data_IF_462173440681
#
_entry.id   IF_462173440681
#
_cell.length_a   1.000
_cell.length_b   1.000
_cell.length_c   1.000
_cell.angle_alpha   90.00
_cell.angle_beta   90.00
_cell.angle_gamma   90.00
#
_symmetry.space_group_name_H-M   'P 1'
#
loop_
_entity.id
_entity.type
_entity.pdbx_description
1 polymer ?
#
# COMPACT_ATOMS: atom_id res chain seq x y z
N UNK A 1 6.55 2.98 -27.28
CA UNK A 1 8.13 2.19 -27.54
C UNK A 1 7.36 0.51 -27.91
N UNK A 2 8.44 0.23 -28.46
CA UNK A 2 8.25 -1.02 -28.72
C UNK A 2 7.65 -1.99 -27.61
N UNK A 3 6.50 -2.84 -27.58
CA UNK A 3 6.29 -3.35 -26.07
C UNK A 3 6.42 -4.28 -25.84
N UNK A 4 7.67 -5.26 -27.25
CA UNK A 4 8.34 -6.12 -27.91
C UNK A 4 9.44 -6.07 -27.09
N UNK A 5 10.29 -5.16 -26.76
CA UNK A 5 11.54 -4.21 -26.93
C UNK A 5 11.40 -3.82 -25.05
N UNK A 6 12.92 -4.08 -24.81
CA UNK A 6 13.19 -3.01 -23.50
C UNK A 6 14.27 -1.93 -23.51
N UNK A 7 14.46 -1.32 -22.77
CA UNK A 7 15.84 0.11 -22.56
C UNK A 7 16.92 -0.49 -23.17
N UNK A 8 17.67 -0.18 -23.65
CA UNK A 8 19.31 -0.93 -23.94
C UNK A 8 20.48 -0.73 -23.03
N UNK A 9 20.06 0.29 -21.95
CA UNK A 9 20.12 -0.11 -20.83
C UNK A 9 20.04 -0.93 -19.48
N UNK A 10 19.31 -1.26 -20.00
CA UNK A 10 18.50 -2.86 -19.05
C UNK A 10 19.87 -3.73 -18.68
N UNK A 11 19.50 -3.90 -17.51
CA UNK A 11 20.45 -5.26 -17.11
C UNK A 11 19.43 -5.82 -16.08
N UNK A 12 19.84 -7.68 -16.29
CA UNK A 12 18.84 -8.37 -14.87
C UNK A 12 20.25 -9.31 -14.07
N UNK A 13 20.35 -9.41 -13.22
CA UNK A 13 21.24 -9.62 -12.36
C UNK A 13 22.98 -9.73 -12.49
N UNK A 14 23.66 -8.57 -13.14
CA UNK A 14 24.73 -8.09 -13.72
C UNK A 14 24.41 -8.66 -15.18
N UNK A 15 23.56 -8.67 -16.04
CA UNK A 15 23.43 -9.06 -17.45
C UNK A 15 22.67 -8.47 -18.28
N UNK A 16 23.39 -8.10 -19.42
CA UNK A 16 22.98 -7.36 -20.21
C UNK A 16 22.17 -7.94 -21.54
N UNK A 17 21.25 -8.03 -22.31
CA UNK A 17 20.18 -8.85 -23.00
C UNK A 17 20.27 -8.25 -24.44
N UNK A 18 20.15 -8.81 -25.42
CA UNK A 18 20.12 -8.35 -26.52
C UNK A 18 18.80 -8.04 -27.56
N UNK A 19 18.28 -9.45 -26.69
CA UNK A 19 16.65 -9.60 -27.58
C UNK A 19 15.61 -10.01 -25.73
N UNK A 20 14.61 -9.95 -25.93
CA UNK A 20 13.30 -10.26 -25.20
C UNK A 20 13.22 -11.85 -25.37
N UNK A 21 13.63 -12.42 -26.15
CA UNK A 21 14.21 -13.96 -26.01
C UNK A 21 15.20 -14.21 -25.29
N UNK A 22 16.21 -13.61 -25.49
CA UNK A 22 17.42 -14.12 -24.54
C UNK A 22 17.32 -13.94 -23.40
N UNK A 23 16.71 -12.64 -22.42
CA UNK A 23 16.05 -12.60 -21.36
C UNK A 23 14.81 -13.73 -20.92
N UNK A 24 13.76 -13.60 -21.83
CA UNK A 24 13.23 -15.16 -21.05
C UNK A 24 13.57 -16.44 -21.01
N UNK A 25 14.81 -17.20 -22.04
CA UNK A 25 15.53 -17.81 -21.57
C UNK A 25 16.32 -17.81 -20.40
N UNK A 26 17.07 -16.85 -20.16
CA UNK A 26 17.64 -16.57 -18.58
C UNK A 26 17.01 -16.85 -17.86
N UNK A 27 15.63 -16.05 -17.70
CA UNK A 27 14.53 -16.27 -16.38
C UNK A 27 14.14 -17.58 -16.11
N UNK A 28 13.60 -18.46 -17.11
CA UNK A 28 13.00 -19.55 -17.36
C UNK A 28 13.90 -20.47 -16.48
N UNK A 29 15.18 -20.19 -16.98
CA UNK A 29 16.09 -21.16 -16.81
C UNK A 29 16.55 -21.23 -14.73
N UNK A 30 16.77 -19.64 -14.34
CA UNK A 30 17.25 -19.37 -13.28
C UNK A 30 16.37 -18.69 -12.22
N UNK A 31 14.80 -18.17 -12.76
CA UNK A 31 14.01 -17.22 -11.73
C UNK A 31 12.31 -17.26 -12.21
N UNK A 32 12.00 -18.94 -12.40
CA UNK A 32 10.56 -19.34 -12.83
C UNK A 32 9.42 -18.52 -12.21
N UNK A 33 10.05 -18.15 -11.25
CA UNK A 33 8.85 -17.41 -11.02
C UNK A 33 8.21 -15.74 -11.51
N UNK A 34 8.95 -15.38 -12.56
CA UNK A 34 9.21 -14.51 -13.52
C UNK A 34 8.72 -14.53 -14.49
N UNK A 35 9.28 -15.58 -15.07
CA UNK A 35 9.07 -16.35 -16.43
C UNK A 35 7.08 -15.76 -17.01
N UNK A 36 6.83 -16.64 -16.29
CA UNK A 36 4.97 -16.05 -16.68
C UNK A 36 4.80 -14.59 -17.11
N UNK A 37 4.74 -13.64 -15.76
CA UNK A 37 4.66 -12.42 -16.44
C UNK A 37 5.61 -12.11 -17.33
N UNK A 38 6.63 -11.97 -17.78
CA UNK A 38 7.52 -11.60 -18.33
C UNK A 38 6.92 -12.24 -20.12
N UNK A 39 6.51 -13.47 -20.42
CA UNK A 39 6.15 -14.40 -21.14
C UNK A 39 4.97 -13.49 -21.90
N UNK A 40 4.19 -12.99 -20.60
CA UNK A 40 2.74 -12.13 -21.37
C UNK A 40 3.18 -10.56 -21.93
N UNK A 41 4.39 -10.50 -20.88
CA UNK A 41 4.53 -8.77 -20.70
C UNK A 41 5.31 -8.35 -22.47
N UNK A 42 6.18 -10.09 -23.53
CA UNK A 42 6.61 -9.53 -24.52
C UNK A 42 5.90 -10.37 -25.84
N UNK A 43 4.85 -11.03 -25.10
CA UNK A 43 3.62 -11.64 -26.34
C UNK A 43 3.01 -10.92 -27.65
N UNK A 44 3.66 -9.67 -27.50
CA UNK A 44 3.10 -8.18 -28.57
C UNK A 44 1.26 -7.82 -28.32
N UNK A 45 0.78 -8.67 -27.27
CA UNK A 45 -0.39 -8.04 -26.68
C UNK A 45 -0.57 -6.55 -25.74
N UNK A 46 -1.79 -6.45 -26.25
CA UNK A 46 -1.71 -4.64 -25.50
C UNK A 46 -1.61 -4.95 -23.89
N UNK A 47 -2.72 -6.16 -22.99
CA UNK A 47 -3.04 -6.00 -22.01
C UNK A 47 -2.16 -7.27 -21.32
N UNK A 48 -1.96 -6.43 -19.92
CA UNK A 48 -1.78 -7.28 -18.76
C UNK A 48 -3.27 -8.76 -17.99
N UNK A 49 -3.38 -9.30 -18.03
CA UNK A 49 -4.51 -10.12 -16.95
C UNK A 49 -4.27 -10.20 -15.51
N UNK A 50 -4.72 -9.68 -14.98
CA UNK A 50 -4.38 -9.67 -13.05
C UNK A 50 -5.56 -10.45 -12.71
N UNK A 51 -5.51 -11.24 -11.19
CA UNK A 51 -6.42 -11.64 -10.49
C UNK A 51 -6.18 -10.45 -9.31
N UNK A 52 -7.16 -9.71 -8.69
CA UNK A 52 -7.48 -9.08 -7.25
C UNK A 52 -7.68 -10.11 -6.62
N UNK A 53 -6.79 -9.79 -5.24
CA UNK A 53 -7.48 -10.56 -4.10
C UNK A 53 -8.77 -10.19 -3.75
N UNK A 54 -9.39 -9.37 -3.94
CA UNK A 54 -10.92 -8.31 -3.68
C UNK A 54 -11.38 -8.55 -2.20
N UNK A 55 -11.37 -7.38 -2.02
CA UNK A 55 -11.76 -7.28 -0.36
C UNK A 55 -12.87 -7.91 0.11
N UNK A 56 -13.63 -8.22 -0.80
CA UNK A 56 -15.08 -9.07 -0.70
C UNK A 56 -15.11 -10.48 -1.29
N UNK A 57 -13.56 -10.74 -1.07
CA UNK A 57 -13.29 -12.18 -1.25
C UNK A 57 -13.60 -13.47 -2.32
N UNK A 58 -14.67 -12.62 -3.67
CA UNK A 58 -14.17 -13.28 -5.05
C UNK A 58 -13.25 -12.40 -5.54
N UNK A 59 -12.16 -12.95 -5.98
CA UNK A 59 -11.19 -12.09 -7.00
C UNK A 59 -11.68 -11.98 -8.27
N UNK A 60 -11.59 -10.56 -8.36
CA UNK A 60 -12.13 -9.92 -9.78
C UNK A 60 -10.83 -10.43 -10.93
N UNK A 61 -11.48 -10.36 -12.58
CA UNK A 61 -10.28 -10.43 -13.33
C UNK A 61 -10.31 -8.52 -13.23
N UNK A 62 -9.14 -8.57 -13.45
CA UNK A 62 -8.63 -7.08 -13.91
C UNK A 62 -7.74 -7.02 -15.04
N UNK A 63 -7.89 -6.26 -16.47
CA UNK A 63 -6.82 -6.07 -17.42
C UNK A 63 -6.42 -5.02 -17.59
N UNK A 64 -5.17 -4.73 -17.69
CA UNK A 64 -4.38 -3.16 -17.60
C UNK A 64 -3.64 -3.68 -18.58
N UNK A 65 -3.62 -2.33 -19.06
CA UNK A 65 -2.87 -2.02 -20.13
C UNK A 65 -1.36 -1.63 -20.17
N UNK A 66 -1.12 -2.10 -20.89
CA UNK A 66 0.72 -2.53 -20.87
C UNK A 66 1.24 -0.64 -21.23
N UNK A 67 0.31 0.02 -22.22
CA UNK A 67 0.99 1.39 -22.26
C UNK A 67 0.66 2.14 -20.76
N UNK A 68 -0.17 2.02 -19.60
CA UNK A 68 -0.74 2.06 -18.39
C UNK A 68 0.39 2.36 -17.95
N UNK A 69 0.94 0.82 -17.71
CA UNK A 69 2.21 0.57 -17.17
C UNK A 69 3.55 1.06 -17.13
N UNK A 70 3.47 1.48 -18.50
CA UNK A 70 4.61 1.97 -18.65
C UNK A 70 4.91 2.98 -18.37
N UNK A 71 3.61 4.17 -18.69
CA UNK A 71 3.32 5.48 -18.33
C UNK A 71 3.33 5.61 -16.59
N UNK A 72 3.13 5.11 -16.05
CA UNK A 72 3.16 4.56 -14.42
C UNK A 72 4.92 4.44 -14.16
N UNK A 73 5.52 3.49 -14.93
CA UNK A 73 6.73 3.40 -14.45
C UNK A 73 7.62 4.76 -14.95
N UNK A 74 7.42 5.43 -15.82
CA UNK A 74 7.85 6.52 -16.18
C UNK A 74 7.74 7.90 -15.05
N UNK A 75 6.81 7.74 -14.41
CA UNK A 75 5.92 8.78 -13.55
C UNK A 75 6.78 8.39 -12.47
N UNK A 76 7.09 7.02 -12.20
CA UNK A 76 8.13 6.76 -10.88
C UNK A 76 9.37 6.93 -11.32
N UNK A 77 9.98 7.02 -11.99
CA UNK A 77 11.06 7.14 -12.37
C UNK A 77 11.57 9.21 -12.62
N UNK A 78 10.42 9.58 -13.48
CA UNK A 78 10.50 11.24 -12.90
C UNK A 78 10.40 11.52 -11.80
N UNK A 79 9.61 11.19 -10.68
CA UNK A 79 9.43 11.20 -8.97
C UNK A 79 10.53 11.25 -8.55
N UNK A 80 11.08 10.04 -8.68
CA UNK A 80 12.19 9.76 -7.84
C UNK A 80 13.91 9.94 -8.48
N UNK A 81 13.38 10.58 -9.87
CA UNK A 81 14.89 10.79 -9.97
C UNK A 81 15.57 9.90 -10.57
N UNK A 82 14.60 8.46 -10.93
CA UNK A 82 15.91 7.29 -11.26
C UNK A 82 15.39 7.36 -12.96
N UNK A 83 16.38 7.43 -13.37
CA UNK A 83 16.89 7.10 -14.78
C UNK A 83 17.97 5.66 -15.34
N UNK A 84 18.23 5.50 -16.48
CA UNK A 84 19.22 4.86 -17.07
C UNK A 84 20.18 4.30 -15.94
N UNK A 85 20.64 3.01 -15.89
CA UNK A 85 21.79 2.62 -14.82
C UNK A 85 21.27 2.50 -13.73
N UNK A 86 20.01 3.36 -13.12
CA UNK A 86 19.84 3.00 -11.79
C UNK A 86 19.87 1.75 -11.45
N UNK A 87 20.03 0.96 -9.88
CA UNK A 87 20.15 0.08 -9.40
C UNK A 87 18.59 -0.46 -8.57
N UNK A 88 18.42 -1.82 -9.23
CA UNK A 88 17.24 -1.53 -8.19
C UNK A 88 16.84 -2.97 -7.56
N UNK A 89 16.49 -3.70 -6.92
CA UNK A 89 16.34 -4.65 -5.92
C UNK A 89 14.66 -5.26 -6.00
N UNK A 90 14.30 -6.62 -6.50
CA UNK A 90 12.92 -6.69 -6.55
C UNK A 90 13.01 -7.45 -5.72
N UNK A 91 12.30 -7.10 -4.37
CA UNK A 91 11.84 -7.99 -3.40
C UNK A 91 10.38 -8.70 -3.20
N UNK A 92 9.37 -8.48 -4.55
CA UNK A 92 8.14 -8.62 -4.34
C UNK A 92 7.95 -9.33 -5.32
N UNK A 93 6.90 -10.64 -4.87
CA UNK A 93 6.56 -11.82 -5.67
C UNK A 93 6.35 -11.25 -7.00
N UNK A 94 6.69 -11.35 -8.37
CA UNK A 94 5.54 -10.96 -9.92
C UNK A 94 4.44 -11.57 -10.11
N UNK A 95 4.19 -12.60 -9.27
CA UNK A 95 2.52 -12.54 -8.81
C UNK A 95 1.47 -11.70 -8.97
N UNK A 96 2.21 -10.68 -8.09
CA UNK A 96 1.03 -9.22 -7.81
C UNK A 96 2.04 -8.42 -8.42
N UNK A 97 0.96 -7.34 -8.75
CA UNK A 97 1.15 -5.99 -9.45
C UNK A 97 2.24 -5.07 -9.05
N UNK A 98 2.71 -5.07 -7.87
CA UNK A 98 4.23 -4.57 -7.26
C UNK A 98 4.88 -5.34 -7.67
N UNK A 99 5.25 -6.57 -7.84
CA UNK A 99 6.47 -7.45 -8.40
C UNK A 99 6.40 -7.13 -9.90
N UNK A 100 5.72 -7.60 -10.32
CA UNK A 100 5.16 -6.87 -11.67
C UNK A 100 5.71 -5.42 -12.37
N UNK A 101 5.15 -4.22 -11.43
CA UNK A 101 5.98 -2.96 -11.86
C UNK A 101 7.16 -2.42 -11.17
N UNK A 102 7.91 -3.51 -10.57
CA UNK A 102 9.05 -3.54 -10.38
C UNK A 102 10.17 -3.84 -11.40
N UNK A 103 9.82 -5.30 -12.08
CA UNK A 103 9.68 -5.30 -13.46
C UNK A 103 9.83 -4.62 -14.53
N UNK A 104 8.55 -3.70 -15.01
CA UNK A 104 7.87 -3.04 -15.66
C UNK A 104 9.17 -1.88 -15.44
N UNK A 105 9.31 -1.07 -14.34
CA UNK A 105 10.01 0.06 -13.94
C UNK A 105 11.32 -0.34 -14.89
N UNK A 106 12.37 -1.50 -14.49
CA UNK A 106 13.41 -1.94 -15.14
C UNK A 106 13.48 -1.86 -16.79
N UNK A 107 12.95 -2.41 -17.16
CA UNK A 107 12.73 -2.59 -18.30
C UNK A 107 12.43 -1.11 -18.85
N UNK A 108 11.09 -0.23 -19.21
CA UNK A 108 11.14 0.84 -19.64
C UNK A 108 12.70 1.80 -18.84
N UNK A 109 12.77 2.03 -17.86
CA UNK A 109 13.94 2.88 -17.72
C UNK A 109 14.85 2.42 -17.65
N UNK A 110 15.51 1.51 -18.09
CA UNK A 110 16.89 1.48 -18.45
C UNK A 110 17.75 0.76 -16.64
N UNK A 111 16.98 -0.07 -15.73
CA UNK A 111 17.48 -0.17 -15.00
C UNK A 111 18.39 -1.36 -14.74
N UNK A 112 19.31 -1.06 -13.73
CA UNK A 112 19.62 -2.53 -13.46
C UNK A 112 19.14 -3.50 -12.25
N UNK A 113 18.92 -4.41 -12.45
CA UNK A 113 17.26 -4.87 -11.54
C UNK A 113 17.67 -6.62 -11.02
N UNK A 114 18.14 -5.90 -9.86
CA UNK A 114 18.90 -7.51 -9.14
C UNK A 114 17.43 -8.28 -8.37
N UNK A 115 17.41 -9.48 -8.44
CA UNK A 115 16.19 -9.84 -7.42
C UNK A 115 16.47 -10.49 -6.31
N UNK A 116 16.15 -10.42 -5.01
CA UNK A 116 16.08 -10.94 -3.68
C UNK A 116 15.73 -12.21 -3.39
N UNK A 117 15.75 -13.10 -2.75
CA UNK A 117 14.89 -14.14 -2.29
C UNK A 117 13.17 -13.59 -1.54
N UNK A 118 12.66 -14.42 -2.48
CA UNK A 118 10.87 -13.49 -2.10
C UNK A 118 10.29 -14.36 -0.35
N UNK A 119 11.39 -13.78 0.33
CA UNK A 119 11.12 -14.16 2.27
C UNK A 119 10.38 -12.37 2.93
N UNK A 120 10.38 -12.49 4.01
CA UNK A 120 10.27 -11.44 4.88
C UNK A 120 11.69 -10.89 5.46
N UNK A 121 12.35 -11.04 4.94
CA UNK A 121 13.80 -10.38 5.54
C UNK A 121 14.93 -10.57 4.13
N UNK A 122 14.82 -10.25 2.69
CA UNK A 122 15.17 -10.39 1.55
C UNK A 122 16.35 -9.03 1.53
N UNK A 123 16.43 -8.56 2.39
CA UNK A 123 18.08 -7.80 2.73
C UNK A 123 19.34 -8.48 3.36
N UNK A 124 18.35 -9.69 4.18
CA UNK A 124 19.85 -10.13 5.19
C UNK A 124 20.91 -10.46 4.74
N UNK A 125 20.93 -10.80 3.64
CA UNK A 125 22.05 -11.72 2.81
C UNK A 125 23.03 -10.72 1.78
N UNK A 126 22.76 -9.23 1.83
CA UNK A 126 22.54 -8.72 0.49
C UNK A 126 24.40 -7.81 0.72
N UNK A 127 25.02 -8.06 -0.39
CA UNK A 127 26.24 -7.45 -0.11
C UNK A 127 26.29 -6.15 -1.17
N UNK A 128 25.57 -6.14 -1.54
CA UNK A 128 25.39 -4.50 -2.91
C UNK A 128 24.28 -3.46 -2.56
N UNK A 129 24.78 -2.44 -2.16
CA UNK A 129 23.56 -1.48 -2.11
C UNK A 129 22.77 -1.05 -3.54
N UNK A 130 21.44 -0.45 -3.40
CA UNK A 130 20.56 -0.29 -4.33
C UNK A 130 20.02 1.22 -4.36
N UNK A 131 19.91 1.67 -5.73
CA UNK A 131 19.51 3.15 -5.42
C UNK A 131 17.79 3.05 -4.91
N UNK A 132 16.99 1.92 -5.12
CA UNK A 132 15.72 2.00 -5.20
C UNK A 132 15.09 0.03 -5.00
N UNK A 133 14.09 0.23 -3.93
CA UNK A 133 13.04 -0.79 -4.15
C UNK A 133 11.97 -0.85 -3.72
N UNK A 134 11.17 -1.83 -3.65
CA UNK A 134 9.51 -1.79 -3.38
C UNK A 134 9.48 -3.04 -2.22
N UNK A 135 8.66 -2.82 -1.35
CA UNK A 135 8.50 -3.81 -0.13
C UNK A 135 7.53 -3.37 0.94
N UNK A 136 6.77 -4.71 0.87
CA UNK A 136 5.53 -4.90 2.00
C UNK A 136 5.77 -4.43 3.47
N UNK A 137 5.20 -3.29 4.68
CA UNK A 137 5.68 -3.18 5.75
C UNK A 137 6.17 -4.42 7.02
N UNK A 138 5.93 -5.59 6.51
CA UNK A 138 6.46 -6.63 7.16
C UNK A 138 8.03 -6.86 6.75
N UNK A 139 8.42 -6.70 5.56
CA UNK A 139 9.73 -6.88 4.86
C UNK A 139 9.89 -5.97 5.31
N UNK A 140 9.89 -4.35 5.00
CA UNK A 140 10.56 -3.30 5.95
C UNK A 140 10.92 -3.68 7.32
N UNK A 141 10.07 -4.31 8.29
CA UNK A 141 9.88 -4.04 9.28
C UNK A 141 11.32 -5.04 9.96
N UNK A 142 11.49 -6.41 8.99
CA UNK A 142 12.08 -7.27 9.14
C UNK A 142 13.46 -7.54 8.94
N UNK A 143 13.53 -6.68 7.61
CA UNK A 143 15.04 -5.83 7.24
C UNK A 143 15.56 -4.70 7.46
N UNK A 144 14.75 -4.22 8.84
CA UNK A 144 15.14 -3.17 9.33
C UNK A 144 16.91 -2.73 9.61
N UNK A 145 17.53 -3.53 9.81
CA UNK A 145 18.90 -3.42 10.07
C UNK A 145 19.84 -3.35 8.96
N UNK A 146 19.33 -3.85 7.90
CA UNK A 146 19.92 -3.54 6.77
C UNK A 146 19.46 -2.70 5.47
N UNK A 147 18.00 -1.83 6.23
CA UNK A 147 17.77 -0.99 5.34
C UNK A 147 18.99 0.27 4.58
N UNK A 148 19.60 0.24 5.33
CA UNK A 148 20.98 1.14 4.55
C UNK A 148 21.51 0.69 3.62
N UNK A 149 21.38 -0.56 2.99
CA UNK A 149 21.13 -1.04 1.75
C UNK A 149 20.52 -0.11 0.45
N UNK A 150 19.56 0.53 0.79
CA UNK A 150 18.81 0.76 -0.30
C UNK A 150 18.70 2.61 0.19
N UNK A 151 18.93 3.26 -1.24
CA UNK A 151 18.75 4.59 -0.83
C UNK A 151 17.26 5.10 -0.66
N UNK A 152 16.24 4.57 -1.95
CA UNK A 152 15.22 5.22 -1.85
C UNK A 152 13.88 3.58 -1.69
N UNK A 153 13.24 3.63 -0.83
CA UNK A 153 12.22 2.49 -0.87
C UNK A 153 10.73 2.92 -0.75
N UNK A 154 9.94 2.71 -1.88
CA UNK A 154 8.61 2.67 -1.70
C UNK A 154 7.93 1.37 -0.49
N UNK A 155 6.84 1.58 0.11
CA UNK A 155 6.22 0.45 1.14
C UNK A 155 4.89 0.83 0.69
N UNK A 156 3.96 -0.10 0.84
CA UNK A 156 2.82 -0.43 0.39
C UNK A 156 1.93 -1.33 0.86
N UNK A 157 0.96 -1.69 -0.01
CA UNK A 157 0.23 -3.01 0.57
C UNK A 157 -0.41 -3.15 1.81
N UNK A 158 -0.10 -2.67 2.91
CA UNK A 158 -0.82 -2.60 4.74
C UNK A 158 -0.60 -1.36 5.11
N UNK A 159 -1.01 -0.54 5.96
CA UNK A 159 -0.23 0.29 6.63
C UNK A 159 0.83 0.29 7.36
N UNK A 160 1.56 1.29 7.53
CA UNK A 160 2.90 1.56 8.63
C UNK A 160 2.25 1.48 9.82
N UNK A 161 3.02 0.80 10.75
CA UNK A 161 2.60 0.87 12.24
C UNK A 161 3.18 2.55 12.59
N UNK A 162 2.82 3.40 13.97
CA UNK A 162 3.59 4.48 13.98
C UNK A 162 5.10 4.03 14.81
N UNK A 163 5.50 2.96 15.64
CA UNK A 163 6.74 2.46 15.64
C UNK A 163 7.82 2.65 14.59
N UNK A 164 7.07 1.77 13.29
CA UNK A 164 8.24 1.29 12.63
C UNK A 164 8.31 2.85 12.23
N UNK A 165 7.25 3.75 12.19
CA UNK A 165 7.77 5.27 11.86
C UNK A 165 8.92 5.90 12.02
N UNK A 166 8.82 5.70 13.63
CA UNK A 166 9.74 6.23 14.32
C UNK A 166 10.77 5.73 14.50
N UNK A 167 10.75 4.46 14.13
CA UNK A 167 12.38 3.86 13.80
C UNK A 167 13.22 3.96 12.91
N UNK A 168 12.12 4.82 11.83
CA UNK A 168 12.10 4.80 10.43
C UNK A 168 13.31 5.99 10.37
N UNK A 169 12.95 7.40 11.65
CA UNK A 169 13.79 8.65 11.60
C UNK A 169 15.43 8.64 12.11
N UNK A 170 15.60 6.89 12.19
CA UNK A 170 16.98 6.51 12.51
C UNK A 170 17.51 5.94 11.39
N UNK A 171 17.17 5.77 10.17
CA UNK A 171 17.25 5.12 8.86
C UNK A 171 18.48 6.53 7.98
N UNK A 172 19.09 5.75 7.43
CA UNK A 172 19.48 6.67 6.04
C UNK A 172 19.14 6.72 4.50
N UNK A 173 17.89 5.61 4.68
CA UNK A 173 17.13 5.14 3.62
C UNK A 173 16.43 6.35 3.45
N UNK A 174 15.84 6.83 2.39
CA UNK A 174 14.59 7.42 2.01
C UNK A 174 13.17 6.72 1.83
N UNK A 175 12.25 6.66 2.91
CA UNK A 175 11.17 5.61 2.67
C UNK A 175 9.93 6.47 2.57
N UNK A 176 9.54 5.80 1.65
CA UNK A 176 7.92 6.75 1.08
C UNK A 176 6.67 5.52 1.60
N UNK A 177 6.14 5.59 2.08
CA UNK A 177 4.28 5.11 1.80
C UNK A 177 3.81 5.73 0.39
N UNK A 178 3.27 4.64 0.09
CA UNK A 178 2.51 4.60 -1.83
C UNK A 178 1.18 4.59 -0.97
N UNK A 179 0.63 5.44 -2.10
CA UNK A 179 -1.34 5.25 -1.81
C UNK A 179 -1.39 5.53 -3.32
N UNK A 180 -2.06 4.14 -3.93
CA UNK A 180 -2.53 3.46 -5.14
C UNK A 180 -3.53 2.37 -4.90
N UNK A 181 -3.83 1.57 -6.17
CA UNK A 181 -4.67 0.41 -6.45
C UNK A 181 -4.46 -0.34 -7.62
N UNK A 182 -4.94 -1.27 -7.80
CA UNK A 182 -5.12 -2.46 -9.02
C UNK A 182 -5.29 -1.74 -10.37
N UNK A 183 -6.15 -0.83 -10.21
CA UNK A 183 -6.67 0.20 -10.73
C UNK A 183 -5.92 1.64 -11.64
N UNK A 184 -5.74 1.63 -10.66
CA UNK A 184 -4.02 2.92 -10.95
C UNK A 184 -3.18 2.30 -12.04
N UNK A 185 -2.77 0.95 -11.88
CA UNK A 185 -1.69 -0.03 -12.54
C UNK A 185 -0.44 0.06 -10.72
N UNK A 186 -0.29 0.89 -10.46
CA UNK A 186 0.49 1.12 -9.26
C UNK A 186 0.05 2.34 -8.40
N UNK A 187 1.38 2.72 -7.61
CA UNK A 187 1.18 4.24 -6.81
C UNK A 187 0.54 5.43 -7.76
N UNK A 188 -0.09 5.83 -6.93
CA UNK A 188 -0.24 7.51 -8.02
C UNK A 188 0.21 8.64 -6.90
N UNK A 189 0.80 8.18 -5.47
CA UNK A 189 0.80 9.13 -4.49
C UNK A 189 1.94 8.84 -3.75
N UNK A 190 2.55 9.65 -3.38
CA UNK A 190 3.72 8.81 -2.27
C UNK A 190 3.57 9.76 -0.64
N UNK A 191 3.92 9.19 -0.08
CA UNK A 191 4.01 10.02 1.39
C UNK A 191 5.72 9.57 2.46
N UNK A 192 6.33 10.49 2.04
CA UNK A 192 7.57 10.84 2.70
C UNK A 192 7.35 10.21 4.60
N UNK A 193 8.23 9.27 4.82
CA UNK A 193 8.20 8.72 6.52
C UNK A 193 9.11 9.52 7.35
N UNK A 194 9.82 9.60 6.49
CA UNK A 194 11.66 10.60 7.33
C UNK A 194 12.25 11.69 6.71
N UNK A 195 13.31 12.08 6.98
CA UNK A 195 13.78 13.18 6.74
C UNK A 195 12.67 14.52 6.34
N UNK A 196 12.15 14.57 7.69
CA UNK A 196 10.93 15.39 7.51
C UNK A 196 11.49 16.91 7.77
N UNK A 197 11.00 18.05 7.57
CA UNK A 197 11.35 18.79 7.83
C UNK A 197 9.89 19.79 8.51
N UNK A 198 10.33 20.72 9.87
CA UNK A 198 9.09 20.85 10.19
C UNK A 198 7.84 21.60 9.81
N UNK A 199 8.09 21.96 8.54
CA UNK A 199 6.95 22.02 7.17
C UNK A 199 6.66 21.49 6.62
N UNK A 200 7.33 20.25 6.36
CA UNK A 200 6.88 19.00 5.46
C UNK A 200 5.49 18.59 6.26
N UNK A 201 4.24 18.31 5.19
CA UNK A 201 3.07 18.09 5.54
C UNK A 201 3.10 16.75 5.63
N UNK A 202 2.36 16.22 6.63
CA UNK A 202 2.21 14.27 6.64
C UNK A 202 0.94 13.91 5.47
N UNK A 203 1.19 14.66 4.21
CA UNK A 203 0.45 14.34 3.51
C UNK A 203 1.09 13.33 1.76
N UNK A 204 -0.32 12.62 1.50
CA UNK A 204 0.39 12.22 -0.36
C UNK A 204 0.84 13.36 -1.14
N UNK A 205 1.56 12.76 -2.01
CA UNK A 205 2.18 13.95 -2.94
C UNK A 205 1.84 13.17 -4.42
N UNK A 206 1.00 13.61 -5.06
CA UNK A 206 1.04 13.11 -6.52
C UNK A 206 2.30 13.03 -7.27
N UNK A 207 2.20 11.83 -8.05
CA UNK A 207 2.95 11.38 -9.25
C UNK A 207 3.22 12.42 -10.25
N UNK A 208 3.70 12.75 -11.24
CA UNK A 208 3.53 13.74 -12.34
C UNK A 208 2.94 12.89 -13.42
N UNK A 209 1.72 13.74 -13.53
CA UNK A 209 0.95 13.66 -15.17
C UNK A 209 -0.70 13.55 -13.80
N UNK A 210 -0.36 12.90 -12.80
CA UNK A 210 -2.10 12.60 -12.40
C UNK A 210 -2.27 13.41 -11.84
N UNK A 211 -4.03 13.61 -11.68
CA UNK A 211 -4.96 14.81 -11.26
C UNK A 211 -5.72 14.33 -10.39
N UNK A 212 -6.20 15.26 -9.16
CA UNK A 212 -6.88 14.35 -8.07
C UNK A 212 -7.84 15.59 -7.96
N UNK A 213 -9.60 15.25 -7.64
CA UNK A 213 -10.29 15.93 -6.89
C UNK A 213 -10.82 15.61 -6.24
N UNK A 214 -12.03 16.26 -5.83
CA UNK A 214 -13.37 15.19 -4.57
C UNK A 214 -14.74 15.51 -5.28
N UNK A 215 -15.27 14.21 -5.11
CA UNK A 215 -16.51 14.07 -5.62
C UNK A 215 -17.60 14.66 -4.17
N UNK A 216 -18.77 14.76 -4.75
CA UNK A 216 -19.96 15.05 -3.28
C UNK A 216 -19.58 14.22 -2.28
N UNK A 217 -19.11 13.08 -1.70
CA UNK A 217 -19.17 12.50 -0.55
C UNK A 217 -17.58 12.84 -0.10
N UNK A 218 -16.54 13.92 -0.58
CA UNK A 218 -15.76 14.06 -0.30
C UNK A 218 -14.37 12.94 -0.23
N UNK A 219 -15.08 11.83 -1.46
CA UNK A 219 -13.90 11.18 -1.61
C UNK A 219 -13.19 11.06 -2.69
N UNK A 220 -12.09 11.17 -2.67
CA UNK A 220 -11.01 10.94 -3.64
C UNK A 220 -11.36 10.58 -4.65
N UNK A 221 -11.14 11.62 -6.26
CA UNK A 221 -11.48 11.36 -7.59
C UNK A 221 -10.05 10.99 -8.29
N UNK A 222 -9.13 10.40 -9.00
CA UNK A 222 -8.48 10.46 -9.70
C UNK A 222 -8.67 10.52 -10.82
N UNK A 223 -7.88 10.71 -12.29
CA UNK A 223 -7.66 11.05 -13.43
C UNK A 223 -6.09 10.76 -13.58
N UNK A 224 -6.03 9.74 -14.29
CA UNK A 224 -4.75 9.31 -15.20
C UNK A 224 -4.39 9.67 -16.30
N UNK A 225 -2.97 10.35 -16.85
CA UNK A 225 -2.69 10.57 -17.86
C UNK A 225 -2.90 9.61 -19.20
N UNK A 226 -2.77 8.52 -18.40
CA UNK A 226 -2.96 6.80 -19.17
C UNK A 226 -4.19 6.38 -18.98
N UNK A 227 -5.66 6.59 -18.90
CA UNK A 227 -6.22 6.43 -18.34
C UNK A 227 -7.79 6.68 -19.28
N UNK A 228 -7.32 7.10 -20.54
CA UNK A 228 -7.98 7.64 -21.90
C UNK A 228 -9.41 8.11 -20.95
N UNK A 229 -8.75 9.08 -20.44
CA UNK A 229 -9.91 10.11 -19.31
C UNK A 229 -11.36 9.82 -18.53
N UNK A 230 -10.70 8.32 -18.50
CA UNK A 230 -11.50 7.68 -17.29
C UNK A 230 -11.23 8.32 -15.62
N UNK A 231 -12.01 8.78 -15.03
CA UNK A 231 -12.12 9.38 -13.92
C UNK A 231 -12.87 8.08 -12.57
N UNK A 232 -11.43 7.84 -12.41
CA UNK A 232 -11.46 6.58 -11.46
C UNK A 232 -12.38 7.11 -9.83
N UNK A 233 -13.39 6.71 -9.45
CA UNK A 233 -13.79 7.37 -8.21
C UNK A 233 -13.99 6.30 -7.06
N UNK A 234 -13.14 6.63 -6.01
CA UNK A 234 -12.39 6.01 -5.01
C UNK A 234 -13.58 6.00 -3.83
N UNK A 235 -13.64 5.22 -2.67
CA UNK A 235 -14.28 5.69 -1.75
C UNK A 235 -13.46 5.57 -0.48
N UNK A 236 -12.43 6.18 -0.67
CA UNK A 236 -11.15 7.35 0.40
C UNK A 236 -11.20 8.76 0.75
N UNK A 237 -12.20 8.46 1.80
CA UNK A 237 -12.04 9.90 2.43
C UNK A 237 -10.71 10.77 2.48
N UNK A 238 -10.78 11.81 1.85
CA UNK A 238 -9.52 12.60 1.88
C UNK A 238 -9.46 14.58 2.56
N UNK A 239 -8.90 14.83 2.55
CA UNK A 239 -8.38 16.25 2.88
C UNK A 239 -7.52 16.81 1.58
N UNK A 240 -7.77 17.65 0.84
CA UNK A 240 -6.84 17.84 -0.12
C UNK A 240 -6.25 19.55 0.43
N UNK A 241 -4.87 19.35 0.72
CA UNK A 241 -3.94 20.88 1.09
C UNK A 241 -3.53 21.46 -0.38
N UNK A 242 -3.80 21.16 -1.57
CA UNK A 242 -3.19 21.99 -2.64
C UNK A 242 -3.35 20.79 -4.02
N UNK A 243 -3.46 20.82 -5.10
CA UNK A 243 -4.02 20.17 -6.37
C UNK A 243 -3.03 19.10 -6.77
N UNK A 244 -1.69 18.98 -5.77
CA UNK A 244 -1.04 18.10 -5.98
C UNK A 244 -0.83 16.64 -4.42
N UNK A 245 -1.43 17.52 -3.69
CA UNK A 245 -1.60 16.72 -2.33
C UNK A 245 -2.42 16.93 -1.61
N UNK A 246 -2.57 15.41 -0.89
CA UNK A 246 -4.08 15.25 0.13
C UNK A 246 -3.28 14.36 1.53
N UNK A 247 -3.95 14.62 2.46
CA UNK A 247 -4.59 13.99 3.79
C UNK A 247 -5.35 12.49 3.48
N UNK A 248 -4.76 11.06 3.63
CA UNK A 248 -6.06 10.09 3.44
C UNK A 248 -6.47 10.35 4.91
N UNK A 249 -7.85 9.92 4.95
CA UNK A 249 -8.43 10.52 6.47
C UNK A 249 -8.97 8.95 6.93
N UNK A 250 -9.56 8.13 5.54
CA UNK A 250 -10.51 6.92 5.98
C UNK A 250 -10.85 6.47 4.88
N UNK A 251 -12.07 5.67 5.24
CA UNK A 251 -12.86 4.91 3.80
C UNK A 251 -14.23 5.46 3.99
N UNK A 252 -15.19 5.85 2.96
CA UNK A 252 -16.18 6.41 2.57
C UNK A 252 -16.92 5.40 3.75
N UNK A 253 -17.02 3.80 3.15
CA UNK A 253 -17.81 2.57 3.20
C UNK A 253 -17.91 1.77 4.91
N UNK A 254 -16.67 2.54 5.45
CA UNK A 254 -16.62 2.27 6.82
C UNK A 254 -16.70 3.40 7.64
N UNK A 255 -17.35 4.73 7.47
CA UNK A 255 -17.96 5.93 8.40
C UNK A 255 -18.94 5.38 9.25
N UNK A 256 -19.17 5.67 11.03
CA UNK A 256 -20.10 5.08 11.47
C UNK A 256 -20.59 6.58 11.64
N UNK A 257 -22.14 6.03 11.89
CA UNK A 257 -23.29 7.32 12.28
C UNK A 257 -23.67 7.13 13.61
N UNK A 258 -23.02 7.49 14.53
CA UNK A 258 -23.58 7.53 15.77
C UNK A 258 -24.43 8.79 16.53
N UNK A 259 -25.80 8.72 16.42
CA UNK A 259 -26.14 9.91 16.97
C UNK A 259 -26.30 11.08 16.03
N UNK A 260 -26.00 10.43 14.75
CA UNK A 260 -26.27 12.33 13.78
C UNK A 260 -24.50 12.43 13.57
N UNK A 261 -23.92 11.83 14.52
CA UNK A 261 -22.36 12.09 14.03
C UNK A 261 -21.56 11.56 13.03
N UNK A 262 -21.03 11.59 12.22
CA UNK A 262 -20.19 11.20 11.19
C UNK A 262 -18.67 11.07 11.83
N UNK A 263 -18.47 9.50 12.25
CA UNK A 263 -17.30 9.09 12.67
C UNK A 263 -16.06 8.53 11.99
N UNK A 264 -14.99 8.76 11.71
CA UNK A 264 -13.74 7.63 10.64
C UNK A 264 -13.17 7.14 11.47
N UNK A 265 -13.42 5.76 11.14
CA UNK A 265 -12.98 4.86 12.33
C UNK A 265 -11.65 4.88 12.22
N UNK A 266 -10.58 5.16 11.27
CA UNK A 266 -9.00 5.23 11.06
C UNK A 266 -8.40 6.23 11.61
N UNK A 267 -9.93 7.56 11.74
CA UNK A 267 -8.68 8.37 12.88
C UNK A 267 -9.01 8.25 14.42
N UNK A 268 -10.06 7.50 14.74
CA UNK A 268 -9.97 6.91 16.12
C UNK A 268 -9.22 6.07 16.17
N UNK A 269 -8.65 5.09 15.56
CA UNK A 269 -7.73 4.02 15.33
C UNK A 269 -5.85 4.90 15.27
N UNK A 270 -5.78 5.88 14.71
CA UNK A 270 -4.76 6.62 14.96
C UNK A 270 -4.46 6.81 16.34
N UNK A 271 -5.63 7.67 16.97
CA UNK A 271 -5.38 8.01 18.00
C UNK A 271 -5.22 7.10 19.53
N UNK A 272 -5.49 5.66 18.86
CA UNK A 272 -5.96 4.87 20.08
C UNK A 272 -4.48 3.80 19.89
N UNK A 273 -3.66 3.79 18.28
CA UNK A 273 -2.77 3.17 17.99
C UNK A 273 -1.75 3.03 19.06
N UNK A 274 -1.01 4.00 19.75
CA UNK A 274 -0.22 3.79 20.85
C UNK A 274 -0.50 3.44 22.53
N UNK A 275 -1.79 2.78 22.36
CA UNK A 275 -2.00 2.45 23.54
C UNK A 275 -2.14 0.86 23.05
N UNK A 276 -2.27 0.04 22.24
CA UNK A 276 -2.41 -1.30 22.28
C UNK A 276 -0.91 -1.90 20.93
N UNK A 277 -0.41 -3.19 21.44
CA UNK A 277 0.41 -3.49 21.42
C UNK A 277 -0.58 -5.08 20.12
N UNK A 278 -1.47 -5.25 20.67
CA UNK A 278 -2.42 -6.19 19.80
C UNK A 278 -2.85 -5.67 18.69
N UNK A 279 -3.21 -6.29 17.39
CA UNK A 279 -4.42 -5.75 16.73
C UNK A 279 -5.41 -5.50 17.00
N UNK A 280 -6.31 -4.13 16.47
CA UNK A 280 -7.71 -3.86 16.87
C UNK A 280 -8.22 -2.57 15.68
N UNK A 281 -9.16 -2.80 15.75
CA UNK A 281 -10.06 -1.57 14.76
C UNK A 281 -11.36 -1.18 15.64
N UNK A 282 -11.87 -0.36 15.10
CA UNK A 282 -13.30 0.61 15.46
C UNK A 282 -14.26 0.45 14.30
N UNK A 283 -15.14 -0.43 14.70
CA UNK A 283 -16.07 -0.22 14.36
C UNK A 283 -17.30 0.10 14.78
N UNK A 284 -18.88 0.45 13.68
CA UNK A 284 -20.02 0.94 14.09
C UNK A 284 -21.12 -0.79 14.11
N UNK A 285 -21.52 -0.70 15.03
CA UNK A 285 -22.77 -2.17 15.46
C UNK A 285 -23.71 -1.52 15.60
N UNK A 286 -25.04 -2.11 15.14
CA UNK A 286 -26.62 -1.21 15.17
C UNK A 286 -26.64 -0.87 16.66
N UNK A 287 -27.20 0.21 16.97
CA UNK A 287 -27.63 0.62 18.09
C UNK A 287 -29.32 1.25 18.02
N UNK A 288 -30.41 0.94 19.16
CA UNK A 288 -31.59 1.40 18.65
C UNK A 288 -31.68 2.72 18.88
N UNK A 289 -30.97 3.47 20.15
CA UNK A 289 -30.99 5.16 20.06
C UNK A 289 -30.54 5.54 18.98
N UNK A 290 -28.91 5.44 18.81
CA UNK A 290 -27.75 5.95 17.95
C UNK A 290 -27.50 5.83 16.61
N UNK A 291 -28.55 4.58 15.74
CA UNK A 291 -28.58 4.36 15.08
C UNK A 291 -27.26 3.27 14.81
N UNK A 292 -25.81 3.43 15.43
CA UNK A 292 -24.92 2.73 15.24
C UNK A 292 -24.21 3.40 16.42
N UNK A 293 -23.38 2.17 17.27
CA UNK A 293 -23.00 2.53 18.37
C UNK A 293 -21.13 1.91 17.92
N UNK A 294 -20.36 3.14 18.19
CA UNK A 294 -18.90 2.68 18.14
C UNK A 294 -18.67 1.69 19.07
N UNK A 295 -17.72 0.82 18.89
CA UNK A 295 -17.19 -0.43 19.08
C UNK A 295 -15.95 -0.33 18.92
N UNK A 296 -14.44 -0.87 19.86
CA UNK A 296 -13.56 -1.30 19.82
C UNK A 296 -13.61 -3.06 19.77
N UNK A 297 -12.78 -3.30 18.46
CA UNK A 297 -11.92 -4.47 18.50
C UNK A 297 -10.86 -5.30 18.82
N UNK A 298 -10.59 -6.19 19.75
CA UNK A 298 -9.25 -6.26 19.95
C UNK A 298 -8.68 -7.79 19.36
N UNK A 299 -8.05 -8.24 18.95
CA UNK A 299 -7.64 -9.16 18.67
C UNK A 299 -6.91 -9.90 19.96
N UNK A 300 -7.49 -11.22 20.15
CA UNK A 300 -7.03 -11.87 21.26
C UNK A 300 -8.06 -12.61 22.46
N UNK A 301 -7.06 -13.08 23.52
CA UNK A 301 -8.31 -13.75 24.24
C UNK A 301 -8.44 -12.77 25.43
N UNK A 302 -9.92 -12.35 25.76
CA UNK A 302 -10.02 -11.22 26.64
C UNK A 302 -11.71 -11.19 26.97
N UNK A 303 -12.62 -10.71 27.90
CA UNK A 303 -13.62 -10.23 28.43
C UNK A 303 -14.32 -9.53 27.61
N UNK A 304 -15.54 -9.32 27.55
CA UNK A 304 -15.91 -8.26 26.67
C UNK A 304 -16.34 -7.05 27.95
N UNK A 305 -15.67 -5.93 27.25
CA UNK A 305 -16.05 -4.69 28.69
C UNK A 305 -17.13 -3.74 28.05
N UNK A 306 -18.08 -3.82 28.83
CA UNK A 306 -19.27 -2.49 28.22
C UNK A 306 -19.54 -1.81 29.60
N UNK A 307 -18.77 -1.48 30.55
CA UNK A 307 -19.33 -0.30 31.66
C UNK A 307 -18.10 0.73 31.20
N UNK A 308 -19.09 1.70 31.42
CA UNK A 308 -18.24 3.29 30.35
C UNK A 308 -16.78 3.58 31.65
N UNK A 309 -17.23 3.06 33.30
CA UNK A 309 -16.42 3.35 34.01
C UNK A 309 -14.78 2.64 33.75
N UNK A 310 -15.19 1.08 33.24
CA UNK A 310 -13.81 -0.14 33.18
C UNK A 310 -13.43 0.45 31.24
N UNK A 311 -14.19 1.12 30.04
CA UNK A 311 -14.02 1.64 29.40
C UNK A 311 -13.39 2.87 29.74
N UNK A 312 -13.52 3.95 30.20
CA UNK A 312 -12.88 5.04 30.25
C UNK A 312 -11.36 4.68 31.30
N UNK A 313 -11.05 4.16 32.12
CA UNK A 313 -10.20 3.57 32.95
C UNK A 313 -9.13 3.36 31.07
N UNK A 314 -9.95 2.02 31.02
CA UNK A 314 -8.84 1.18 30.04
C UNK A 314 -8.35 2.42 28.88
N UNK A 315 -8.84 3.40 28.24
CA UNK A 315 -8.71 4.25 27.61
C UNK A 315 -8.21 5.78 28.14
N UNK A 316 -7.92 5.69 29.62
CA UNK A 316 -7.08 6.94 30.13
C UNK A 316 -5.82 7.39 29.34
N UNK A 317 -6.28 8.27 29.03
CA UNK A 317 -4.99 9.30 28.51
C UNK A 317 -5.07 9.39 27.16
N UNK A 318 -5.80 8.99 26.11
CA UNK A 318 -5.65 8.71 24.96
C UNK A 318 -7.07 10.30 24.85
N UNK A 319 -6.66 11.38 23.68
CA UNK A 319 -7.47 12.50 23.52
C UNK A 319 -8.81 11.46 22.49
N UNK A 320 -10.05 11.30 22.83
CA UNK A 320 -11.30 10.83 22.14
C UNK A 320 -12.39 11.71 22.73
N UNK A 321 -12.91 12.41 21.62
CA UNK A 321 -14.12 13.12 22.24
C UNK A 321 -15.30 12.16 22.76
N UNK A 322 -16.13 12.74 23.29
CA UNK A 322 -17.60 12.12 24.20
C UNK A 322 -18.22 10.55 22.95
N UNK A 323 -17.96 11.22 21.34
CA UNK A 323 -18.50 10.63 20.52
C UNK A 323 -17.38 9.83 19.84
N UNK A 324 -16.45 9.57 19.83
CA UNK A 324 -15.26 9.00 19.36
C UNK A 324 -14.97 7.57 20.61
N UNK A 325 -15.44 8.14 21.99
CA UNK A 325 -15.46 7.04 22.73
C UNK A 325 -16.15 5.43 22.35
N UNK A 326 -15.31 4.37 22.50
CA UNK A 326 -16.24 2.92 22.28
C UNK A 326 -17.53 3.03 23.42
N UNK A 327 -18.69 2.41 23.25
CA UNK A 327 -19.56 2.03 24.06
C UNK A 327 -19.26 0.75 24.81
N UNK A 328 -18.59 -0.19 24.23
CA UNK A 328 -17.79 -1.68 24.10
C UNK A 328 -17.14 -2.35 23.73
N UNK A 329 -16.34 -2.37 24.03
CA UNK A 329 -14.82 -3.34 23.33
C UNK A 329 -15.07 -4.86 24.03
N UNK A 330 -15.04 -5.26 22.49
CA UNK A 330 -14.68 -6.82 22.31
C UNK A 330 -13.48 -7.63 21.88
N UNK A 331 -13.23 -8.66 22.60
CA UNK A 331 -12.21 -9.51 22.42
C UNK A 331 -12.57 -10.69 21.17
N UNK A 332 -12.14 -10.45 20.11
CA UNK A 332 -12.19 -11.60 19.10
C UNK A 332 -10.76 -12.61 18.76
N UNK A 333 -10.69 -14.07 19.00
CA UNK A 333 -9.80 -14.28 19.28
C UNK A 333 -8.72 -14.52 17.56
N UNK A 334 -9.05 -14.18 16.57
CA UNK A 334 -8.57 -14.16 15.47
C UNK A 334 -9.18 -13.28 14.58
N UNK A 335 -9.12 -12.25 14.13
CA UNK A 335 -9.44 -11.62 12.93
C UNK A 335 -9.74 -12.17 11.45
N UNK A 336 -10.91 -11.86 10.88
CA UNK A 336 -10.39 -12.61 9.52
C UNK A 336 -9.88 -11.97 8.70
N UNK A 337 -9.35 -12.53 7.83
CA UNK A 337 -8.39 -12.03 6.66
C UNK A 337 -8.33 -12.60 5.01
N UNK A 338 -8.16 -11.81 4.60
CA UNK A 338 -8.03 -11.59 2.79
C UNK A 338 -6.67 -12.39 3.32
N UNK A 339 -6.73 -13.29 1.86
CA UNK A 339 -5.15 -14.45 1.18
C UNK A 339 -3.92 -13.31 1.93
N UNK A 340 -4.40 -11.65 1.35
CA UNK A 340 -3.01 -10.26 1.41
C UNK A 340 -2.49 -10.30 2.67
N UNK A 341 -3.51 -10.90 4.33
CA UNK A 341 -3.38 -10.41 5.08
C UNK A 341 -4.29 -9.20 5.74
N UNK A 342 -5.46 -8.31 4.85
CA UNK A 342 -5.85 -7.14 5.60
C UNK A 342 -7.58 -7.40 6.19
N UNK A 343 -7.66 -7.36 6.99
CA UNK A 343 -8.29 -7.37 7.97
C UNK A 343 -9.99 -7.21 7.21
N UNK A 344 -10.72 -8.20 7.32
CA UNK A 344 -11.98 -8.09 6.63
C UNK A 344 -13.23 -7.60 7.74
N UNK A 345 -13.20 -6.56 8.11
CA UNK A 345 -13.77 -5.93 9.57
C UNK A 345 -15.39 -6.09 9.38
N UNK A 346 -16.10 -6.75 8.08
CA UNK A 346 -17.41 -6.60 8.14
C UNK A 346 -17.50 -8.36 8.69
N UNK A 347 -16.83 -8.89 8.38
CA UNK A 347 -16.45 -10.44 8.47
C UNK A 347 -16.44 -10.80 9.63
N UNK A 348 -15.26 -10.11 10.34
CA UNK A 348 -15.41 -9.97 11.90
C UNK A 348 -16.15 -9.19 13.06
N UNK A 349 -16.47 -8.47 12.53
CA UNK A 349 -17.77 -7.52 13.41
C UNK A 349 -18.98 -8.89 13.58
N UNK A 350 -19.09 -9.57 12.43
CA UNK A 350 -20.20 -10.74 12.40
C UNK A 350 -20.21 -11.49 13.82
N UNK A 351 -18.55 -11.90 13.86
CA UNK A 351 -18.64 -13.16 15.16
C UNK A 351 -18.72 -12.35 16.30
N UNK A 352 -19.04 -10.99 16.33
CA UNK A 352 -19.72 -10.66 17.74
C UNK A 352 -21.31 -10.24 17.79
N UNK A 353 -21.82 -10.55 17.06
CA UNK A 353 -23.23 -10.29 16.38
C UNK A 353 -24.32 -11.35 16.46
N UNK A 354 -23.12 -12.61 16.02
CA UNK A 354 -23.84 -13.82 16.67
C UNK A 354 -23.91 -14.39 18.37
#
# INVERSE_FOLDING_TARGET
>A
MDLTSFHKEFHFQGHAFQTSEALLVFVERHFEESAAFLKQWFDGGSYIDLQTSGATGVPKKLRLSKDAMVASAKATGSFFGLGAQSTALLCLSPDYIAGKMMWVRALVLGWHLDMAPMNSNPLKDLTKAYDFSAMVPLQLNASFKNLFMIKKLIVGGAPISKDLEQQLQQSSTEVYATYGMTETCSHIAVKKLNFLNSEDPSCYRILPGVSIALDERACLTIELPWGAGTLLKTNDLVALHSPTEFEWLGRFDSVINSGGVKLIPEQIESKLAPCFEQRFFIAGIPDSILGQKVVLLLEGKGETIASKERIASFLKGVDLTKYELPKEIYYVLKFVETPTQKIQRMQTVALILE
#
